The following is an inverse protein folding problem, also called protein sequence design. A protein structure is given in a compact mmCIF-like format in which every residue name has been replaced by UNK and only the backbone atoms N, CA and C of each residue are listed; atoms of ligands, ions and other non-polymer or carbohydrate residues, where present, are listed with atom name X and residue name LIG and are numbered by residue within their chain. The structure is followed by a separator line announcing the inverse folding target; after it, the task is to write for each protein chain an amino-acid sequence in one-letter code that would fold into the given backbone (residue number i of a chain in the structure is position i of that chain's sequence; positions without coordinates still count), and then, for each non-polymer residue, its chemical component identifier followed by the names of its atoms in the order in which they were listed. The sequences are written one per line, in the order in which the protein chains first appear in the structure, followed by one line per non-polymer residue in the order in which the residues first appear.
data_IF_693216852984
#
_entry.id   IF_693216852984
#
_cell.length_a   1.000
_cell.length_b   1.000
_cell.length_c   1.000
_cell.angle_alpha   90.00
_cell.angle_beta   90.00
_cell.angle_gamma   90.00
#
_symmetry.space_group_name_H-M   'P 1'
#
loop_
_entity.id
_entity.type
_entity.pdbx_description
1 polymer ?
#
# COMPACT_ATOMS: atom_id res chain seq x y z
N UNK A 1 19.65 -6.99 15.04
CA UNK A 1 19.84 -5.40 14.54
C UNK A 1 18.47 -4.67 14.75
N UNK A 2 18.53 -3.55 15.48
CA UNK A 2 17.03 -3.05 15.83
C UNK A 2 17.16 -1.78 15.18
N UNK A 3 16.66 -0.78 14.06
CA UNK A 3 16.90 -0.05 13.07
C UNK A 3 16.99 0.99 13.97
N UNK A 4 16.32 1.24 15.49
CA UNK A 4 17.00 2.75 16.08
C UNK A 4 18.49 2.40 16.72
N UNK A 5 19.17 1.10 16.86
CA UNK A 5 20.59 1.03 16.90
C UNK A 5 21.38 1.47 15.63
N UNK A 6 20.86 1.51 14.71
CA UNK A 6 21.43 2.29 13.19
C UNK A 6 21.44 3.24 13.30
N UNK A 7 20.49 4.10 13.66
CA UNK A 7 19.43 5.63 13.09
C UNK A 7 19.70 6.63 14.05
N UNK A 8 19.79 5.97 15.66
CA UNK A 8 20.03 6.49 16.73
C UNK A 8 18.37 6.67 17.07
N UNK A 9 18.01 7.45 18.00
CA UNK A 9 16.84 7.49 18.90
C UNK A 9 15.55 7.63 17.95
N UNK A 10 14.30 7.26 18.35
CA UNK A 10 13.25 7.84 17.28
C UNK A 10 12.64 8.99 16.97
N UNK A 11 13.11 9.52 18.00
CA UNK A 11 13.04 11.09 17.80
C UNK A 11 14.58 11.80 17.42
N UNK A 12 15.51 11.30 16.72
CA UNK A 12 16.39 12.02 15.76
C UNK A 12 15.68 12.13 14.40
N UNK A 13 16.34 13.16 13.97
CA UNK A 13 16.47 13.68 12.82
C UNK A 13 16.03 12.76 11.51
N UNK A 14 17.49 12.18 11.53
CA UNK A 14 18.11 10.79 10.80
C UNK A 14 16.63 10.03 10.91
N UNK A 15 16.09 9.89 12.09
CA UNK A 15 14.80 8.62 11.69
C UNK A 15 13.84 8.83 11.27
N UNK A 16 13.63 10.15 11.42
CA UNK A 16 11.99 11.43 10.81
C UNK A 16 12.60 10.95 9.33
N UNK A 17 13.70 11.03 8.75
CA UNK A 17 13.90 10.88 7.45
C UNK A 17 14.21 9.86 6.56
N UNK A 18 14.75 9.00 7.79
CA UNK A 18 14.12 7.20 7.54
C UNK A 18 13.29 6.91 6.93
N UNK A 19 11.94 7.57 7.99
CA UNK A 19 10.63 7.14 8.04
C UNK A 19 9.92 7.62 6.95
N UNK A 20 10.23 8.92 6.65
CA UNK A 20 9.54 9.41 5.54
C UNK A 20 9.61 9.10 3.83
N UNK A 21 11.25 8.85 3.57
CA UNK A 21 11.66 8.04 2.81
C UNK A 21 10.99 6.67 2.45
N UNK A 22 11.00 5.98 3.58
CA UNK A 22 10.16 5.05 3.97
C UNK A 22 8.48 4.76 3.75
N UNK A 23 7.90 6.04 3.82
CA UNK A 23 6.94 5.45 3.31
C UNK A 23 6.60 6.41 1.84
N UNK A 24 7.64 7.05 1.40
CA UNK A 24 7.74 6.94 0.44
C UNK A 24 7.85 5.93 -0.89
N UNK A 25 8.41 4.56 -0.39
CA UNK A 25 8.19 3.55 -0.97
C UNK A 25 7.02 2.93 -0.86
N UNK A 26 6.40 3.18 0.45
CA UNK A 26 5.06 2.34 0.68
C UNK A 26 4.26 3.05 -0.20
N UNK A 27 4.14 4.39 -0.31
CA UNK A 27 3.47 4.91 -1.30
C UNK A 27 3.17 4.83 -2.57
N UNK A 28 4.51 4.97 -3.46
CA UNK A 28 5.16 4.36 -4.57
C UNK A 28 4.11 2.50 -5.31
N UNK A 29 4.79 1.92 -3.88
CA UNK A 29 4.27 0.65 -4.14
C UNK A 29 2.72 0.34 -4.16
N UNK A 30 1.99 0.94 -3.48
CA UNK A 30 0.88 1.17 -3.71
C UNK A 30 -0.11 2.15 -5.22
N UNK A 31 0.96 2.87 -5.88
CA UNK A 31 0.64 3.44 -6.60
C UNK A 31 0.32 2.62 -7.95
N UNK A 32 1.54 1.86 -7.52
CA UNK A 32 2.05 0.28 -8.73
C UNK A 32 1.06 -0.37 -8.43
N UNK A 33 0.19 -0.93 -7.36
CA UNK A 33 -0.68 -1.69 -7.26
C UNK A 33 -2.23 -1.00 -7.78
N UNK A 34 -2.50 0.21 -7.20
CA UNK A 34 -3.60 0.36 -8.24
C UNK A 34 -3.46 0.51 -9.54
N UNK A 35 -2.62 1.03 -10.16
CA UNK A 35 -1.76 1.16 -11.85
C UNK A 35 -2.24 0.01 -12.20
N UNK A 36 -1.72 -1.50 -11.58
CA UNK A 36 -1.61 -2.94 -11.96
C UNK A 36 -3.15 -3.12 -12.63
N UNK A 37 -4.44 -2.63 -11.46
CA UNK A 37 -5.92 -2.88 -11.52
C UNK A 37 -6.54 -1.96 -11.92
N UNK A 38 -5.98 -0.61 -12.69
CA UNK A 38 -6.35 0.22 -12.86
C UNK A 38 -7.80 -0.26 -14.14
N UNK A 39 -6.98 -0.86 -15.34
CA UNK A 39 -8.24 -2.00 -16.03
C UNK A 39 -9.31 -2.96 -15.52
N UNK A 40 -9.47 -2.82 -14.43
CA UNK A 40 -10.77 -3.86 -13.54
C UNK A 40 -11.82 -2.25 -13.16
N UNK A 41 -11.66 -1.28 -13.45
CA UNK A 41 -12.62 0.16 -13.06
C UNK A 41 -13.56 0.05 -14.65
N UNK A 42 -13.09 -0.10 -15.21
CA UNK A 42 -13.48 0.46 -16.29
C UNK A 42 -14.83 -0.28 -16.70
N UNK A 43 -15.95 0.08 -17.25
CA UNK A 43 -17.48 -0.58 -17.30
C UNK A 43 -17.62 -1.64 -17.80
N UNK A 44 -16.66 -1.48 -18.99
CA UNK A 44 -16.78 -2.42 -20.39
C UNK A 44 -15.70 -3.49 -20.09
N UNK A 45 -14.98 -3.66 -18.87
CA UNK A 45 -14.59 -4.73 -18.72
C UNK A 45 -14.99 -6.37 -18.11
N UNK A 46 -14.35 -7.40 -18.97
CA UNK A 46 -14.94 -8.52 -19.10
C UNK A 46 -15.03 -9.29 -17.49
N UNK A 47 -15.44 -8.70 -16.70
CA UNK A 47 -15.21 -9.18 -15.27
C UNK A 47 -17.09 -9.27 -14.87
N UNK A 48 -17.03 -10.16 -14.25
CA UNK A 48 -18.15 -10.14 -13.46
C UNK A 48 -18.51 -9.10 -12.44
N UNK A 49 -19.94 -8.73 -11.75
CA UNK A 49 -20.03 -8.03 -11.16
C UNK A 49 -19.36 -8.49 -9.58
N UNK A 50 -19.17 -9.67 -8.63
CA UNK A 50 -18.52 -9.97 -7.69
C UNK A 50 -17.12 -9.83 -8.30
N UNK A 51 -16.35 -9.90 -9.39
CA UNK A 51 -15.10 -9.40 -9.58
C UNK A 51 -14.37 -7.74 -9.46
N UNK A 52 -15.31 -7.29 -9.86
CA UNK A 52 -15.57 -5.42 -9.93
C UNK A 52 -15.84 -5.34 -8.21
N UNK A 53 -16.20 -5.95 -7.97
CA UNK A 53 -16.40 -5.70 -6.58
C UNK A 53 -15.37 -5.97 -5.61
N UNK A 54 -14.89 -7.26 -5.98
CA UNK A 54 -13.49 -7.56 -5.37
C UNK A 54 -12.13 -6.78 -5.84
N UNK A 55 -12.41 -6.03 -6.81
CA UNK A 55 -11.21 -5.42 -7.00
C UNK A 55 -11.49 -3.97 -7.12
N UNK A 56 -12.93 -3.40 -6.68
CA UNK A 56 -13.02 -2.47 -5.40
C UNK A 56 -12.71 -2.27 -4.15
N UNK A 57 -13.04 -3.20 -3.85
CA UNK A 57 -12.74 -3.66 -2.47
C UNK A 57 -11.00 -3.68 -1.90
N UNK A 58 -10.50 -4.21 -2.88
CA UNK A 58 -8.87 -4.57 -2.88
C UNK A 58 -7.95 -2.81 -3.00
N UNK A 59 -8.49 -2.25 -4.32
CA UNK A 59 -8.04 -0.71 -4.01
C UNK A 59 -8.42 0.07 -3.21
N UNK A 60 -9.55 -0.45 -2.53
CA UNK A 60 -10.16 0.45 -1.51
C UNK A 60 -8.78 0.96 -0.26
N UNK A 61 -8.51 -0.94 0.01
CA UNK A 61 -7.62 -1.18 1.29
C UNK A 61 -6.38 -0.68 0.80
N UNK A 62 -5.99 -0.83 -0.39
CA UNK A 62 -4.40 -0.15 -0.75
C UNK A 62 -4.95 1.29 -0.48
N UNK A 63 -5.86 2.04 -1.13
CA UNK A 63 -5.65 3.82 -1.08
C UNK A 63 -6.00 4.02 1.25
N UNK A 64 -5.83 2.98 1.47
CA UNK A 64 -6.60 3.32 3.32
C UNK A 64 -5.34 3.25 3.79
N UNK A 65 -4.15 2.40 3.10
CA UNK A 65 -3.12 2.21 4.01
C UNK A 65 -2.19 3.33 4.53
N UNK A 66 -1.71 4.25 3.79
CA UNK A 66 -1.27 5.33 4.57
C UNK A 66 -1.90 6.16 5.60
N UNK A 67 -3.43 5.78 6.08
CA UNK A 67 -4.57 6.48 7.12
C UNK A 67 -4.14 5.57 8.35
N UNK A 68 -4.49 4.46 8.14
CA UNK A 68 -4.15 2.59 8.91
C UNK A 68 -3.03 2.75 9.42
N UNK A 69 -1.90 2.70 8.79
CA UNK A 69 -0.88 2.82 9.85
C UNK A 69 -0.25 3.73 10.07
N UNK A 70 0.81 3.67 11.43
CA UNK A 70 1.31 4.69 11.95
C UNK A 70 3.10 4.27 11.36
N UNK A 71 3.33 3.12 11.22
CA UNK A 71 4.83 2.67 10.44
C UNK A 71 4.72 1.86 9.76
N UNK A 72 5.58 1.64 8.68
CA UNK A 72 6.28 1.37 7.44
C UNK A 72 5.99 -0.47 7.14
N UNK A 73 6.58 -0.80 8.19
CA UNK A 73 6.92 -2.12 8.59
C UNK A 73 5.95 -2.55 8.93
N UNK A 74 4.69 -2.35 9.27
CA UNK A 74 3.32 -2.91 10.11
C UNK A 74 2.53 -3.06 8.99
N UNK A 75 2.75 -2.57 8.07
CA UNK A 75 1.92 -2.60 6.82
C UNK A 75 1.66 -4.20 6.36
N UNK A 76 0.21 -4.52 6.40
CA UNK A 76 -0.34 -5.52 5.49
C UNK A 76 -1.03 -5.49 4.53
N UNK A 77 -0.14 -5.92 3.36
CA UNK A 77 -0.67 -6.03 2.21
C UNK A 77 -1.49 -6.79 1.93
N UNK A 78 -2.95 -5.67 1.16
CA UNK A 78 -3.76 -6.98 0.90
C UNK A 78 -3.80 -8.19 0.02
N UNK A 79 -4.28 -8.99 -0.58
CA UNK A 79 -4.16 -10.13 -1.22
C UNK A 79 -5.02 -9.60 -2.66
N UNK A 80 -4.21 -9.38 -3.78
CA UNK A 80 -4.55 -9.46 -5.34
C UNK A 80 -5.71 -10.47 -5.86
N UNK A 81 -6.87 -9.68 -5.90
CA UNK A 81 -8.10 -10.75 -6.29
C UNK A 81 -7.55 -11.69 -7.40
N UNK A 82 -7.31 -12.77 -7.45
CA UNK A 82 -7.49 -13.52 -8.20
C UNK A 82 -8.40 -13.34 -9.74
N UNK A 83 -7.63 -13.14 -11.19
CA UNK A 83 -8.74 -13.02 -12.04
C UNK A 83 -9.02 -14.53 -12.17
N UNK A 84 -10.34 -14.50 -12.92
CA UNK A 84 -11.57 -15.29 -13.29
C UNK A 84 -11.27 -16.24 -14.01
#
# INVERSE_FOLDING_TARGET
MIKAEYYGSKESEEYQVFLENYWGMVRQKRDELIAKTDWTQVPDVPLTESKKTEFANYRQSLRDIPQNYSHPDDIVWPDMPAEA
#
